data_IF_832251535024
#
_entry.id   IF_832251535024
#
_cell.length_a   1.000
_cell.length_b   1.000
_cell.length_c   1.000
_cell.angle_alpha   90.00
_cell.angle_beta   90.00
_cell.angle_gamma   90.00
#
_symmetry.space_group_name_H-M   'P 1'
#
loop_
_entity.id
_entity.type
_entity.pdbx_description
1 polymer ?
#
# COMPACT_ATOMS: atom_id res chain seq x y z
N UNK A 1 59.40 20.76 16.07
CA UNK A 1 59.07 22.15 15.33
C UNK A 1 58.33 21.83 14.47
N UNK A 2 57.03 21.63 13.86
CA UNK A 2 56.63 22.32 12.79
C UNK A 2 55.23 21.30 12.79
N UNK A 3 54.57 22.04 13.48
CA UNK A 3 52.55 22.14 13.78
C UNK A 3 52.79 22.96 12.53
N UNK A 4 52.06 23.65 12.27
CA UNK A 4 50.86 24.40 11.09
C UNK A 4 51.98 24.36 9.57
N UNK A 5 50.94 23.97 8.86
CA UNK A 5 49.98 24.59 7.95
C UNK A 5 48.59 24.28 8.12
N UNK A 6 47.50 24.85 8.14
CA UNK A 6 46.65 24.84 7.83
C UNK A 6 45.69 25.43 7.10
N UNK A 7 44.73 24.93 6.19
CA UNK A 7 44.10 25.36 5.34
C UNK A 7 44.67 24.54 4.07
N UNK A 8 43.87 24.24 3.19
CA UNK A 8 42.23 24.43 2.36
C UNK A 8 42.24 23.17 1.89
N UNK A 9 41.25 22.59 2.69
CA UNK A 9 39.85 21.91 1.90
C UNK A 9 38.96 20.96 2.63
N UNK A 10 39.15 20.60 3.60
CA UNK A 10 38.30 19.73 4.17
C UNK A 10 36.90 20.30 4.46
N UNK A 11 36.15 20.20 3.49
CA UNK A 11 34.92 20.33 3.77
C UNK A 11 34.20 19.46 2.08
N UNK A 12 34.56 18.01 2.90
CA UNK A 12 33.47 16.90 2.23
C UNK A 12 32.53 16.83 2.97
N UNK A 13 31.39 17.97 1.92
CA UNK A 13 29.92 17.57 2.49
C UNK A 13 29.87 16.03 2.21
N UNK A 14 29.61 15.23 3.29
CA UNK A 14 28.79 14.12 2.84
C UNK A 14 27.45 14.55 3.13
N UNK A 15 26.77 14.55 2.59
CA UNK A 15 25.25 14.73 1.96
C UNK A 15 25.16 13.25 2.93
N UNK A 16 24.80 13.32 3.87
CA UNK A 16 24.21 11.57 3.87
C UNK A 16 22.42 12.08 3.70
N UNK A 17 22.60 11.68 2.20
CA UNK A 17 20.85 11.79 2.22
C UNK A 17 20.45 10.19 2.66
N UNK A 18 19.97 10.77 3.86
CA UNK A 18 19.14 9.64 5.08
C UNK A 18 18.17 9.14 3.75
N UNK A 19 18.29 7.96 3.29
CA UNK A 19 17.44 7.27 2.90
C UNK A 19 15.94 7.26 3.27
N UNK A 20 14.95 7.95 3.41
CA UNK A 20 13.60 7.83 4.09
C UNK A 20 13.34 6.76 3.79
N UNK A 21 13.69 5.30 5.06
CA UNK A 21 13.27 4.42 5.05
C UNK A 21 11.34 4.37 5.52
N UNK A 22 11.02 4.81 4.13
CA UNK A 22 9.09 4.77 4.27
C UNK A 22 8.93 3.53 5.04
N UNK A 23 8.57 3.54 6.32
CA UNK A 23 7.78 2.63 6.83
C UNK A 23 6.83 1.63 6.05
N UNK A 24 7.23 0.45 5.52
CA UNK A 24 6.22 -0.34 4.93
C UNK A 24 5.19 -0.20 5.79
N UNK A 25 4.07 0.02 5.25
CA UNK A 25 2.64 -0.19 5.78
C UNK A 25 2.20 -1.58 5.42
N UNK A 26 1.33 -2.01 6.48
CA UNK A 26 0.51 -3.75 6.21
C UNK A 26 -0.63 -3.39 6.34
N UNK A 27 -1.31 -3.84 5.29
CA UNK A 27 -3.32 -4.42 6.03
C UNK A 27 -3.12 -5.59 6.91
N UNK A 28 -3.38 -5.41 8.08
CA UNK A 28 -3.32 -6.09 9.00
C UNK A 28 -4.77 -7.02 9.30
N UNK A 29 -5.75 -6.09 8.62
CA UNK A 29 -6.75 -6.96 8.44
C UNK A 29 -8.12 -6.92 7.69
N UNK A 30 -9.03 -7.35 7.31
CA UNK A 30 -10.02 -6.88 6.40
C UNK A 30 -11.89 -7.03 7.09
N UNK A 31 -11.99 -5.91 7.16
CA UNK A 31 -13.64 -6.15 7.59
C UNK A 31 -14.57 -5.81 6.52
N UNK A 32 -15.83 -6.47 6.23
CA UNK A 32 -16.89 -6.24 5.17
C UNK A 32 -18.24 -6.38 5.83
N UNK A 33 -18.68 -5.11 5.84
CA UNK A 33 -20.13 -4.60 6.34
C UNK A 33 -21.21 -4.55 4.96
N UNK A 34 -21.63 -5.71 4.74
CA UNK A 34 -22.94 -5.32 3.92
C UNK A 34 -24.14 -4.12 4.37
N UNK A 35 -24.79 -3.60 2.98
CA UNK A 35 -26.36 -3.46 3.51
C UNK A 35 -26.88 -3.58 2.37
N UNK A 36 -28.28 -3.33 2.59
CA UNK A 36 -28.98 -3.51 1.18
C UNK A 36 -28.72 -2.87 0.06
N UNK A 37 -28.10 -1.71 0.02
CA UNK A 37 -27.49 -0.42 -1.29
C UNK A 37 -26.49 -0.42 -1.17
N UNK A 38 -25.35 -0.87 0.11
CA UNK A 38 -24.23 -0.58 0.33
C UNK A 38 -23.29 -1.57 0.09
N UNK A 39 -21.95 -1.61 0.27
CA UNK A 39 -20.81 -2.12 1.16
C UNK A 39 -19.83 -1.72 1.61
N UNK A 40 -19.62 -1.41 2.70
CA UNK A 40 -18.46 -0.66 3.62
C UNK A 40 -17.47 -2.05 3.87
N UNK A 41 -16.44 -1.62 2.95
CA UNK A 41 -14.76 -2.28 3.11
C UNK A 41 -14.05 -1.66 4.04
N UNK A 42 -13.51 -2.33 5.33
CA UNK A 42 -12.49 -1.51 6.18
C UNK A 42 -11.17 -2.52 6.11
N UNK A 43 -9.87 -1.96 6.15
CA UNK A 43 -9.04 -2.14 6.03
C UNK A 43 -8.14 -1.57 6.95
N UNK A 44 -7.47 -2.51 8.34
CA UNK A 44 -7.37 -2.13 9.05
C UNK A 44 -5.78 -1.88 9.22
N UNK A 45 -4.78 -0.85 8.81
CA UNK A 45 -3.60 -0.46 8.80
C UNK A 45 -2.70 0.16 9.58
N UNK A 46 -1.63 -0.27 9.71
CA UNK A 46 -0.44 0.24 10.57
C UNK A 46 -0.16 1.65 10.52
N UNK A 47 -0.32 2.50 9.52
CA UNK A 47 -0.63 3.95 9.34
C UNK A 47 -1.21 4.33 7.86
N UNK A 48 -1.53 5.47 8.10
CA UNK A 48 -2.18 5.53 6.72
C UNK A 48 -1.79 5.45 5.03
N UNK A 49 -2.37 4.87 4.76
CA UNK A 49 -2.30 4.65 3.26
C UNK A 49 -1.88 5.19 2.08
N UNK A 50 -0.81 5.66 1.49
CA UNK A 50 -0.95 6.05 0.03
C UNK A 50 -1.45 5.45 -1.08
N UNK A 51 -2.67 5.51 -1.48
CA UNK A 51 -3.34 4.85 -2.45
C UNK A 51 -3.92 5.02 -3.55
N UNK A 52 -4.60 4.87 -4.87
CA UNK A 52 -4.84 5.09 -5.91
C UNK A 52 -6.10 4.14 -6.17
N UNK A 53 -7.22 3.98 -7.15
CA UNK A 53 -8.22 3.00 -7.38
C UNK A 53 -8.13 3.30 -8.98
N UNK A 54 -9.17 2.54 -9.52
CA UNK A 54 -9.64 2.48 -10.60
C UNK A 54 -10.88 1.80 -10.86
N UNK A 55 -11.75 1.46 -12.08
CA UNK A 55 -12.75 0.90 -12.22
C UNK A 55 -12.36 0.09 -13.61
N UNK A 56 -12.80 -1.33 -13.65
CA UNK A 56 -12.88 -2.04 -14.77
C UNK A 56 -14.41 -2.53 -15.44
N UNK A 57 -14.83 -1.76 -16.45
CA UNK A 57 -15.89 -2.52 -16.60
C UNK A 57 -16.28 -2.43 -18.35
N UNK A 58 -15.42 -2.39 -19.27
CA UNK A 58 -15.19 -2.89 -20.30
C UNK A 58 -15.48 -4.72 -20.32
N UNK A 59 -15.38 -5.29 -19.26
CA UNK A 59 -15.93 -6.83 -19.24
C UNK A 59 -16.22 -7.00 -17.54
N UNK A 60 -17.21 -8.40 -17.73
CA UNK A 60 -17.61 -9.03 -16.81
C UNK A 60 -16.95 -9.65 -16.24
N UNK A 61 -16.66 -10.21 -15.10
CA UNK A 61 -17.22 -9.36 -13.97
C UNK A 61 -16.62 -7.66 -13.85
N UNK A 62 -17.58 -6.79 -13.27
CA UNK A 62 -17.10 -5.29 -13.22
C UNK A 62 -16.10 -5.60 -11.54
N UNK A 63 -15.06 -4.51 -11.56
CA UNK A 63 -13.94 -4.46 -11.21
C UNK A 63 -13.71 -3.23 -10.21
N UNK A 64 -13.76 -2.84 -9.36
CA UNK A 64 -13.09 -2.05 -8.33
C UNK A 64 -11.93 -2.66 -8.03
N UNK A 65 -10.87 -1.83 -8.37
CA UNK A 65 -9.19 -1.96 -8.04
C UNK A 65 -8.90 -0.77 -7.10
N UNK A 66 -7.83 -1.27 -6.16
CA UNK A 66 -7.29 -0.29 -5.23
C UNK A 66 -5.71 -0.82 -5.35
N UNK A 67 -5.29 0.31 -5.87
CA UNK A 67 -3.20 -0.07 -5.08
C UNK A 67 -3.18 1.11 -3.94
N UNK A 68 -2.32 0.17 -3.17
CA UNK A 68 -1.90 0.53 -1.66
C UNK A 68 -0.65 0.39 -1.87
N UNK A 69 0.45 1.62 -2.03
CA UNK A 69 1.30 1.98 -2.26
C UNK A 69 2.58 1.64 -1.22
N UNK A 70 3.77 1.23 -0.89
CA UNK A 70 4.74 0.90 -0.76
C UNK A 70 3.53 -0.04 1.08
N UNK A 71 2.53 -0.80 0.61
CA UNK A 71 2.01 -1.36 2.13
C UNK A 71 2.17 -3.17 1.56
N UNK A 72 2.38 -3.99 1.97
CA UNK A 72 2.44 -5.31 2.58
C UNK A 72 0.94 -5.80 2.74
N UNK A 73 0.92 -6.83 2.95
CA UNK A 73 -0.39 -7.83 3.55
C UNK A 73 -0.13 -8.71 4.16
N UNK A 74 -0.97 -8.82 5.60
CA UNK A 74 -0.75 -10.10 6.37
C UNK A 74 -2.06 -11.01 6.64
N UNK A 75 -3.47 -10.35 6.09
CA UNK A 75 -4.37 -10.75 6.22
C UNK A 75 -4.77 -11.83 4.66
N UNK A 76 -4.89 -13.04 4.85
CA UNK A 76 -5.60 -14.10 3.81
C UNK A 76 -6.72 -13.42 3.17
N UNK A 77 -7.03 -12.80 2.04
CA UNK A 77 -8.08 -12.47 1.78
C UNK A 77 -9.15 -13.62 0.84
N UNK A 78 -8.68 -14.70 1.09
CA UNK A 78 -9.68 -16.36 0.55
C UNK A 78 -10.10 -16.72 1.55
N UNK A 79 -9.97 -15.85 2.75
CA UNK A 79 -10.59 -16.39 4.10
C UNK A 79 -11.57 -15.01 4.94
N UNK A 80 -11.51 -13.77 3.98
CA UNK A 80 -12.54 -12.68 4.55
C UNK A 80 -13.55 -13.03 4.02
N UNK A 81 -14.66 -13.36 4.77
CA UNK A 81 -16.42 -13.64 4.61
C UNK A 81 -16.68 -12.16 3.59
N UNK A 82 -17.54 -12.56 2.75
CA UNK A 82 -18.11 -11.39 1.65
C UNK A 82 -19.57 -11.47 1.77
N UNK A 83 -20.39 -11.40 2.70
CA UNK A 83 -21.79 -11.84 2.23
C UNK A 83 -22.87 -10.38 1.73
N UNK A 84 -21.77 -9.82 0.94
CA UNK A 84 -22.60 -8.60 -0.15
C UNK A 84 -23.27 -9.18 -1.20
N UNK A 85 -24.54 -8.30 -1.42
CA UNK A 85 -25.26 -8.67 -2.87
C UNK A 85 -24.01 -7.46 -3.68
N UNK A 86 -23.50 -6.47 -3.87
CA UNK A 86 -22.66 -6.07 -4.37
C UNK A 86 -20.74 -6.60 -4.83
N UNK A 87 -20.59 -7.30 -3.76
CA UNK A 87 -19.26 -8.05 -4.10
C UNK A 87 -19.47 -9.21 -3.68
N UNK A 88 -19.16 -9.84 -5.14
CA UNK A 88 -18.48 -11.75 -4.78
C UNK A 88 -17.32 -11.85 -4.88
N UNK A 89 -16.59 -11.57 -4.82
CA UNK A 89 -15.00 -11.52 -4.63
C UNK A 89 -13.89 -10.56 -4.11
N UNK A 90 -13.37 -10.79 -2.95
CA UNK A 90 -11.90 -9.97 -2.93
C UNK A 90 -10.85 -10.95 -2.63
N UNK A 91 -10.15 -10.30 -3.67
CA UNK A 91 -8.58 -10.72 -3.95
C UNK A 91 -7.56 -9.97 -4.04
N UNK A 92 -6.58 -10.71 -4.65
CA UNK A 92 -5.05 -9.80 -4.87
C UNK A 92 -4.89 -9.79 -6.20
N UNK A 93 -4.30 -8.82 -7.23
CA UNK A 93 -3.64 -9.20 -8.03
C UNK A 93 -2.32 -8.56 -8.61
N UNK A 94 -1.68 -8.43 -9.53
CA UNK A 94 -0.30 -8.07 -9.83
C UNK A 94 -0.51 -6.94 -9.55
N UNK A 95 0.34 -6.37 -8.35
CA UNK A 95 0.53 -4.94 -8.20
C UNK A 95 1.55 -3.50 -9.06
N UNK A 96 1.80 -2.73 -9.39
CA UNK A 96 2.32 -1.67 -9.76
C UNK A 96 4.03 -1.54 -9.57
N UNK A 97 4.15 -1.96 -8.42
CA UNK A 97 5.65 -2.10 -8.15
C UNK A 97 5.75 -3.48 -6.62
N UNK A 98 6.68 -3.46 -6.39
CA UNK A 98 6.76 -5.04 -5.62
C UNK A 98 6.45 -5.22 -4.04
N UNK A 99 6.94 -3.62 -3.71
CA UNK A 99 6.43 -3.19 -2.64
C UNK A 99 5.50 -2.86 -2.10
N UNK A 100 4.04 -2.73 -3.40
CA UNK A 100 2.70 -2.35 -3.45
C UNK A 100 1.98 -3.46 -3.12
N UNK A 101 0.60 -3.36 -2.79
CA UNK A 101 -0.44 -4.41 -2.71
C UNK A 101 -1.64 -4.04 -3.77
N UNK A 102 -1.78 -4.76 -4.26
CA UNK A 102 -3.24 -4.39 -5.02
C UNK A 102 -4.15 -5.25 -4.68
N UNK A 103 -5.44 -4.29 -4.44
CA UNK A 103 -6.50 -5.30 -4.27
C UNK A 103 -7.57 -5.14 -5.25
N UNK A 104 -8.69 -6.16 -5.61
CA UNK A 104 -9.68 -6.10 -6.63
C UNK A 104 -10.93 -7.01 -5.90
N UNK A 105 -11.85 -6.16 -6.01
CA UNK A 105 -13.01 -6.21 -6.28
C UNK A 105 -13.97 -6.87 -7.04
N UNK A 106 -15.16 -8.09 -7.10
CA UNK A 106 -15.49 -8.48 -8.06
C UNK A 106 -17.00 -8.47 -7.55
#
# INVERSE_FOLDING_TARGET
>A
MKQWILGIMSLVVVVFSTAVQANANTIENVRVWPAPDNTRVVFDMASTPEFSYFTIYDNLPYRLVIDFENTGRQVDLTKVKVDSLLIQKLRTSTPKSKSSTRIVFE
#
